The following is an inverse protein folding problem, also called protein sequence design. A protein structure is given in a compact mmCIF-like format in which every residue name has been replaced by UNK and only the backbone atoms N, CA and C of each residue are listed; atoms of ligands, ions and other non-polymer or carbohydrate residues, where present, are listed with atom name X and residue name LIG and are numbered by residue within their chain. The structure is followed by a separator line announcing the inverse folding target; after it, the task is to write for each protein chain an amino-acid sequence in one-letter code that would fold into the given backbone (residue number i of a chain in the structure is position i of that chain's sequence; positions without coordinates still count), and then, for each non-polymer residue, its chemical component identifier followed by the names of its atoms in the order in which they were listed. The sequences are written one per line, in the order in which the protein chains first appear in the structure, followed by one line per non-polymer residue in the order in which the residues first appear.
data_IF_177193701311
#
_entry.id   IF_177193701311
#
_cell.length_a   1.000
_cell.length_b   1.000
_cell.length_c   1.000
_cell.angle_alpha   90.00
_cell.angle_beta   90.00
_cell.angle_gamma   90.00
#
_symmetry.space_group_name_H-M   'P 1'
#
loop_
_entity.id
_entity.type
_entity.pdbx_description
1 polymer ?
#
# COMPACT_ATOMS: atom_id res chain seq x y z
N UNK A 1 16.81 4.23 9.09
CA UNK A 1 15.36 3.71 8.99
C UNK A 1 15.36 2.92 7.91
N UNK A 2 15.03 1.57 7.99
CA UNK A 2 14.75 0.22 7.13
C UNK A 2 13.59 0.53 5.61
N UNK A 3 14.15 -0.02 5.14
CA UNK A 3 12.96 0.42 4.09
C UNK A 3 11.49 -0.21 4.13
N UNK A 4 11.47 -1.28 5.05
CA UNK A 4 10.58 -1.56 5.37
C UNK A 4 9.88 -0.61 6.26
N UNK A 5 10.44 -0.10 7.04
CA UNK A 5 9.77 0.74 8.08
C UNK A 5 8.99 2.24 7.19
N UNK A 6 10.09 2.40 6.14
CA UNK A 6 9.57 3.84 5.41
C UNK A 6 8.17 3.31 4.65
N UNK A 7 8.27 2.24 4.18
CA UNK A 7 7.06 1.76 3.08
C UNK A 7 6.21 1.32 4.22
N UNK A 8 5.56 0.65 5.34
CA UNK A 8 4.60 0.71 6.42
C UNK A 8 4.31 2.14 6.64
N UNK A 9 4.86 3.41 6.97
CA UNK A 9 4.66 4.58 7.14
C UNK A 9 3.41 5.15 5.49
N UNK A 10 4.41 4.71 4.32
CA UNK A 10 3.86 5.50 3.29
C UNK A 10 1.64 4.64 2.96
N UNK A 11 2.27 3.25 3.71
CA UNK A 11 1.25 2.25 3.24
C UNK A 11 0.06 3.00 4.47
N UNK A 12 0.18 3.32 5.63
CA UNK A 12 -0.48 3.33 6.71
C UNK A 12 -0.63 4.63 6.35
N UNK A 13 -0.25 6.04 5.64
CA UNK A 13 -0.51 7.30 5.15
C UNK A 13 -2.07 6.86 4.00
N UNK A 14 -2.01 6.11 3.37
CA UNK A 14 -2.74 5.91 2.07
C UNK A 14 -3.94 5.51 2.36
N UNK A 15 -3.67 4.14 3.50
CA UNK A 15 -5.12 3.88 4.21
C UNK A 15 -5.90 4.56 4.75
N UNK A 16 -5.31 5.99 5.62
CA UNK A 16 -5.90 6.57 6.40
C UNK A 16 -6.48 7.60 5.23
N UNK A 17 -5.50 8.16 4.48
CA UNK A 17 -6.33 9.05 4.00
C UNK A 17 -7.53 8.60 2.83
N UNK A 18 -7.51 7.71 2.09
CA UNK A 18 -8.28 6.53 1.66
C UNK A 18 -9.51 5.54 2.30
N UNK A 19 -9.60 5.89 3.74
CA UNK A 19 -9.91 4.73 4.46
C UNK A 19 -9.97 3.53 4.09
N UNK A 20 -9.01 2.96 3.54
CA UNK A 20 -8.86 1.36 3.13
C UNK A 20 -8.60 0.95 4.61
N UNK A 21 -9.06 -0.50 4.68
CA UNK A 21 -8.87 -1.78 5.29
C UNK A 21 -7.37 -2.06 5.02
N UNK A 22 -6.60 -2.90 6.01
CA UNK A 22 -5.50 -3.82 6.19
C UNK A 22 -6.03 -5.24 4.69
N UNK A 23 -6.87 -5.18 4.48
CA UNK A 23 -7.05 -6.31 3.81
C UNK A 23 -7.79 -5.66 2.53
N UNK A 24 -8.18 -5.01 2.42
CA UNK A 24 -8.66 -3.97 1.01
C UNK A 24 -7.33 -3.75 0.63
N UNK A 25 -6.67 -3.11 0.85
CA UNK A 25 -5.02 -2.66 0.62
C UNK A 25 -4.26 -3.97 0.16
N UNK A 26 -3.99 -5.05 1.23
CA UNK A 26 -3.51 -6.46 0.75
C UNK A 26 -3.97 -6.83 -0.22
N UNK A 27 -5.15 -7.02 -0.78
CA UNK A 27 -5.72 -7.63 -1.95
C UNK A 27 -5.74 -6.64 -3.49
N UNK A 28 -5.76 -4.97 -3.26
CA UNK A 28 -5.63 -4.35 -3.96
C UNK A 28 -3.90 -4.40 -4.74
N UNK A 29 -3.14 -4.53 -3.34
CA UNK A 29 -1.86 -4.21 -3.81
C UNK A 29 -1.18 -5.68 -4.47
N UNK A 30 -1.46 -6.54 -4.01
CA UNK A 30 -0.71 -7.82 -4.00
C UNK A 30 -1.87 -9.34 -4.72
N UNK A 31 -2.78 -9.16 -4.34
CA UNK A 31 -3.91 -10.01 -4.60
C UNK A 31 -3.60 -11.12 -3.42
N UNK A 32 -2.45 -10.92 -2.65
CA UNK A 32 -3.02 -11.65 -1.31
C UNK A 32 -3.65 -10.90 0.40
N UNK A 33 -4.63 -11.19 0.90
CA UNK A 33 -5.41 -10.67 2.30
C UNK A 33 -3.98 -10.63 2.92
N UNK A 34 -3.37 -11.28 3.10
CA UNK A 34 -2.43 -11.49 3.90
C UNK A 34 -1.10 -10.55 4.43
N UNK A 35 -1.45 -9.93 2.97
CA UNK A 35 -0.01 -8.93 2.45
C UNK A 35 0.53 -8.07 3.70
N UNK A 36 -0.24 -7.37 4.30
CA UNK A 36 0.43 -6.46 4.98
C UNK A 36 1.00 -6.97 6.57
N UNK A 37 0.09 -8.12 7.12
CA UNK A 37 0.89 -8.69 8.53
C UNK A 37 1.74 -9.25 7.82
N UNK A 38 1.92 -10.05 6.76
CA UNK A 38 3.58 -10.54 6.32
C UNK A 38 4.37 -9.65 6.12
N UNK A 39 4.04 -8.13 5.59
CA UNK A 39 5.23 -6.86 5.12
C UNK A 39 6.16 -6.75 7.00
N UNK A 40 4.70 -6.52 7.93
CA UNK A 40 4.83 -5.99 9.38
C UNK A 40 6.01 -6.97 10.13
N UNK A 41 5.74 -8.69 9.88
CA UNK A 41 6.86 -9.73 10.44
C UNK A 41 7.75 -9.80 9.56
N UNK A 42 8.01 -9.27 8.14
CA UNK A 42 9.24 -8.95 7.39
C UNK A 42 9.33 -10.38 6.58
N UNK A 43 7.89 -11.40 6.23
CA UNK A 43 8.20 -12.20 5.48
C UNK A 43 7.34 -11.92 4.25
N UNK A 44 8.11 -10.82 3.00
CA UNK A 44 7.38 -10.65 2.05
C UNK A 44 8.88 -10.77 0.90
N UNK A 45 8.00 -11.29 -0.19
CA UNK A 45 8.83 -11.13 -1.62
C UNK A 45 9.57 -9.78 -2.02
N UNK A 46 10.91 -9.65 -2.89
CA UNK A 46 10.88 -8.56 -3.30
C UNK A 46 10.05 -7.84 -4.12
N UNK A 47 9.30 -8.78 -5.16
CA UNK A 47 7.94 -8.68 -6.01
C UNK A 47 6.52 -7.84 -5.18
N UNK A 48 6.56 -8.81 -4.18
CA UNK A 48 5.66 -7.94 -3.47
C UNK A 48 5.41 -6.88 -2.88
N UNK A 49 7.11 -6.38 -2.50
CA UNK A 49 7.07 -5.37 -2.27
C UNK A 49 6.67 -3.94 -3.19
N UNK A 50 7.61 -4.28 -4.21
CA UNK A 50 7.18 -3.70 -5.60
C UNK A 50 5.76 -3.58 -6.04
N UNK A 51 5.21 -4.54 -5.90
CA UNK A 51 3.76 -4.22 -6.42
C UNK A 51 2.93 -3.06 -5.24
N UNK A 52 3.16 -3.68 -3.65
CA UNK A 52 2.78 -2.40 -2.85
C UNK A 52 2.94 -1.07 -3.25
N UNK A 53 4.49 -1.12 -3.54
CA UNK A 53 5.10 0.42 -4.03
C UNK A 53 4.43 1.00 -4.86
N UNK A 54 3.82 0.25 -6.38
CA UNK A 54 3.28 0.46 -7.25
C UNK A 54 1.84 1.15 -7.10
N UNK A 55 1.53 0.32 -6.03
CA UNK A 55 -0.04 0.76 -5.47
C UNK A 55 -0.28 1.50 -5.02
N UNK A 56 0.75 2.01 -4.05
CA UNK A 56 0.78 3.82 -3.50
C UNK A 56 0.93 4.37 -4.41
N UNK A 57 1.94 4.25 -5.42
CA UNK A 57 1.85 5.39 -6.07
C UNK A 57 0.62 5.31 -6.98
N UNK A 58 -0.25 4.69 -7.42
CA UNK A 58 -1.26 4.60 -8.62
C UNK A 58 -2.54 5.77 -6.86
N UNK A 59 -2.63 5.08 -5.96
CA UNK A 59 -3.63 5.73 -5.18
C UNK A 59 -2.81 7.46 -4.34
N UNK A 60 -1.80 7.56 -4.74
CA UNK A 60 -1.20 9.13 -4.35
C UNK A 60 -1.53 9.73 -6.13
N UNK A 61 -1.26 9.13 -6.67
CA UNK A 61 -1.87 10.15 -8.07
C UNK A 61 -3.14 10.14 -8.02
N UNK A 62 -4.08 9.47 -7.58
CA UNK A 62 -5.78 9.90 -7.86
C UNK A 62 -6.09 10.81 -7.10
N UNK A 63 -5.73 11.78 -6.17
CA UNK A 63 -6.45 13.01 -5.47
C UNK A 63 -5.98 14.24 -6.44
N UNK A 64 -6.49 14.80 -7.40
CA UNK A 64 -6.85 15.99 -7.61
C UNK A 64 -7.74 16.53 -9.13
N UNK A 65 -7.39 15.23 -10.08
CA UNK A 65 -8.65 15.42 -11.35
C UNK A 65 -9.83 15.15 -11.58
N UNK A 66 -10.21 14.87 -10.53
CA UNK A 66 -12.20 14.63 -10.93
C UNK A 66 -12.60 15.69 -10.34
N UNK A 67 -11.80 16.85 -9.86
CA UNK A 67 -12.89 18.03 -9.72
C UNK A 67 -13.05 19.41 -11.04
N UNK A 68 -12.84 18.82 -12.10
CA UNK A 68 -13.09 19.25 -13.60
C UNK A 68 -14.19 18.04 -14.43
N UNK A 69 -15.67 17.96 -13.65
CA UNK A 69 -16.35 17.95 -15.32
C UNK A 69 -17.43 18.72 -14.68
#
# INVERSE_FOLDING_TARGET
MSIRTSLLKEIETVQKERSLSDRAFSLGATGNPKFMSRLRTGNVTLASIEAAKRYVASLKRTPAQEAVR
#
